data_IF_892208162072
#
_entry.id   IF_892208162072
#
_cell.length_a   1.000
_cell.length_b   1.000
_cell.length_c   1.000
_cell.angle_alpha   90.00
_cell.angle_beta   90.00
_cell.angle_gamma   90.00
#
_symmetry.space_group_name_H-M   'P 1'
#
loop_
_entity.id
_entity.type
_entity.pdbx_description
1 polymer ?
#
# COMPACT_ATOMS: atom_id res chain seq x y z
N UNK A 1 2.48 -5.62 2.59
CA UNK A 1 1.97 -4.41 2.73
C UNK A 1 1.84 -3.91 4.01
N UNK A 2 0.25 -4.31 4.41
CA UNK A 2 -0.38 -3.63 5.68
C UNK A 2 0.46 -4.05 7.03
N UNK A 3 1.31 -5.23 7.12
CA UNK A 3 2.07 -5.07 8.33
C UNK A 3 3.57 -4.04 8.51
N UNK A 4 3.96 -3.91 7.27
CA UNK A 4 4.94 -2.86 6.85
C UNK A 4 4.97 -1.65 7.25
N UNK A 5 3.10 -1.03 7.05
CA UNK A 5 2.40 -0.03 7.19
C UNK A 5 2.32 0.03 8.52
N UNK A 6 1.48 -1.27 9.53
CA UNK A 6 1.73 -0.48 10.70
C UNK A 6 3.17 -0.49 11.80
N UNK A 7 4.41 -1.28 10.92
CA UNK A 7 5.66 -1.22 12.05
C UNK A 7 6.21 0.24 11.22
N UNK A 8 5.62 0.18 10.43
CA UNK A 8 6.33 2.08 9.75
C UNK A 8 5.75 2.85 10.71
N UNK A 9 4.54 2.76 11.37
CA UNK A 9 3.77 3.81 11.94
C UNK A 9 3.91 3.32 13.71
N UNK A 10 5.06 2.73 14.03
CA UNK A 10 5.29 2.77 15.15
C UNK A 10 6.68 3.52 15.88
N UNK A 11 6.99 3.79 14.32
CA UNK A 11 8.73 4.98 14.58
C UNK A 11 7.85 6.39 14.49
N UNK A 12 8.73 7.52 14.96
CA UNK A 12 7.84 8.87 14.52
C UNK A 12 8.73 9.52 13.03
N UNK A 13 7.80 10.23 13.12
CA UNK A 13 8.23 10.76 11.46
C UNK A 13 9.44 11.41 11.29
N UNK A 14 10.37 11.48 12.21
CA UNK A 14 11.90 12.20 12.21
C UNK A 14 12.78 10.56 11.98
N UNK A 15 12.75 9.56 12.21
CA UNK A 15 13.12 8.28 12.09
C UNK A 15 12.31 7.97 10.81
N UNK A 16 11.88 8.52 9.62
CA UNK A 16 11.75 8.08 8.65
C UNK A 16 12.37 8.51 7.37
N UNK A 17 12.80 7.38 6.80
CA UNK A 17 13.57 7.55 5.35
C UNK A 17 13.34 8.97 4.55
N UNK A 18 14.64 9.64 4.36
CA UNK A 18 14.47 11.11 3.15
C UNK A 18 14.46 10.59 1.64
N UNK A 19 14.97 9.60 1.51
CA UNK A 19 15.21 9.10 -0.03
C UNK A 19 14.37 8.03 -0.02
N UNK A 20 13.70 7.53 -1.38
CA UNK A 20 12.90 7.10 -1.92
C UNK A 20 13.88 5.52 -1.84
N UNK A 21 13.38 4.46 -1.65
CA UNK A 21 14.03 3.18 -1.37
C UNK A 21 14.60 2.32 -2.79
N UNK A 22 15.45 1.73 -2.47
CA UNK A 22 15.98 1.17 -3.99
C UNK A 22 15.60 -0.13 -3.83
N UNK A 23 15.95 -0.83 -5.08
CA UNK A 23 15.49 -2.16 -5.39
C UNK A 23 15.82 -3.50 -4.52
N UNK A 24 17.02 -2.75 -4.23
CA UNK A 24 18.09 -4.06 -3.33
C UNK A 24 17.62 -3.68 -1.66
N UNK A 25 17.07 -2.70 -1.48
CA UNK A 25 16.64 -2.18 0.07
C UNK A 25 15.15 -3.03 -0.39
N UNK A 26 14.48 -2.76 -0.68
CA UNK A 26 13.11 -3.41 -1.15
C UNK A 26 12.52 -5.20 -1.11
N UNK A 27 13.86 -5.66 -1.79
CA UNK A 27 13.86 -6.54 -1.80
C UNK A 27 14.18 -7.44 -0.20
N UNK A 28 15.43 -6.37 0.17
CA UNK A 28 15.75 -7.47 1.68
C UNK A 28 14.74 -6.98 2.58
N UNK A 29 14.04 -5.88 2.25
CA UNK A 29 12.64 -5.51 3.45
C UNK A 29 11.53 -6.90 3.63
N UNK A 30 11.18 -7.15 1.90
CA UNK A 30 10.59 -8.43 1.43
C UNK A 30 11.00 -9.49 2.84
N UNK A 31 11.89 -10.03 2.30
CA UNK A 31 12.83 -11.34 2.70
C UNK A 31 12.94 -11.08 4.16
N UNK A 32 13.03 -10.10 4.60
CA UNK A 32 12.77 -10.27 6.17
C UNK A 32 11.59 -9.74 6.60
N UNK A 33 10.30 -9.22 6.26
CA UNK A 33 9.06 -9.46 6.97
C UNK A 33 8.79 -10.98 6.36
N UNK A 34 8.88 -11.75 5.60
CA UNK A 34 8.78 -12.85 5.28
C UNK A 34 9.12 -13.68 5.96
N UNK A 35 10.49 -13.62 6.87
CA UNK A 35 11.40 -14.47 7.57
C UNK A 35 10.46 -13.88 8.81
N UNK A 36 10.07 -12.70 9.17
CA UNK A 36 9.96 -12.12 10.45
C UNK A 36 7.54 -13.42 10.44
N UNK A 37 7.71 -13.42 9.67
CA UNK A 37 6.18 -13.77 9.42
C UNK A 37 6.51 -15.25 9.45
N UNK A 38 7.04 -16.08 8.93
CA UNK A 38 7.42 -17.21 9.20
C UNK A 38 7.56 -17.37 10.78
N UNK A 39 8.87 -16.60 11.51
CA UNK A 39 8.82 -16.56 13.11
C UNK A 39 7.87 -16.85 13.69
N UNK A 40 6.94 -15.69 13.26
CA UNK A 40 5.79 -15.72 14.34
C UNK A 40 4.73 -16.75 14.52
N UNK A 41 4.59 -17.62 13.21
CA UNK A 41 4.39 -18.50 12.76
C UNK A 41 4.45 -19.68 13.90
N UNK A 42 6.04 -20.22 13.50
CA UNK A 42 6.68 -21.28 14.25
C UNK A 42 7.16 -20.93 15.59
N UNK A 43 7.03 -19.70 16.08
CA UNK A 43 6.60 -19.23 17.77
C UNK A 43 5.48 -19.73 18.73
N UNK A 44 4.40 -19.90 17.65
CA UNK A 44 3.32 -20.10 18.06
C UNK A 44 2.93 -21.71 18.07
N UNK A 45 3.82 -22.42 17.12
CA UNK A 45 4.18 -23.70 17.44
C UNK A 45 5.17 -24.22 18.58
N UNK A 46 5.78 -23.36 19.05
CA UNK A 46 6.98 -23.66 20.05
C UNK A 46 6.25 -23.10 21.42
N UNK A 47 4.82 -22.58 21.80
CA UNK A 47 3.37 -22.88 22.44
C UNK A 47 2.89 -24.15 23.06
N UNK A 48 2.99 -25.08 21.93
CA UNK A 48 2.37 -26.09 21.29
C UNK A 48 3.11 -27.18 22.18
N UNK A 49 4.35 -27.06 21.75
CA UNK A 49 5.54 -28.05 22.95
C UNK A 49 5.63 -27.82 24.57
N UNK A 50 4.76 -26.74 25.03
CA UNK A 50 4.33 -26.81 26.45
C UNK A 50 3.27 -27.72 27.13
N UNK A 51 2.35 -28.00 26.51
CA UNK A 51 1.19 -28.62 26.78
C UNK A 51 1.81 -30.25 26.71
N UNK A 52 0.86 -30.83 27.59
CA UNK A 52 1.45 -32.37 28.28
C UNK A 52 1.04 -33.51 27.72
N UNK A 53 -0.32 -33.16 26.88
CA UNK A 53 -0.94 -34.48 26.18
C UNK A 53 -1.14 -34.39 24.87
N UNK A 54 -0.81 -35.65 23.94
CA UNK A 54 -1.13 -36.57 22.51
C UNK A 54 -2.35 -35.28 22.13
N UNK A 55 -3.56 -35.45 22.63
CA UNK A 55 -4.91 -35.09 22.04
C UNK A 55 -4.76 -33.35 22.56
N UNK A 56 -4.43 -32.73 22.99
CA UNK A 56 -4.49 -31.15 23.30
C UNK A 56 -3.55 -30.46 22.39
N UNK A 57 -2.13 -31.24 22.01
CA UNK A 57 -1.34 -30.86 20.75
C UNK A 57 -2.31 -30.97 19.28
N UNK A 58 -2.76 -32.07 18.83
CA UNK A 58 -3.37 -32.63 18.17
C UNK A 58 -4.25 -31.12 18.01
N UNK A 59 -5.26 -31.21 18.83
CA UNK A 59 -7.05 -30.37 18.87
C UNK A 59 -5.71 -29.02 18.13
N UNK A 60 -5.20 -28.33 19.11
CA UNK A 60 -4.45 -26.94 18.66
C UNK A 60 -3.58 -26.87 17.54
N UNK A 61 -2.67 -28.37 16.84
CA UNK A 61 -2.54 -28.11 15.78
C UNK A 61 -3.66 -27.78 14.72
N UNK A 62 -4.76 -28.76 14.88
CA UNK A 62 -6.19 -28.20 13.93
C UNK A 62 -6.50 -26.95 13.92
N UNK A 63 -6.71 -26.94 15.18
CA UNK A 63 -7.45 -24.96 15.05
C UNK A 63 -6.06 -23.88 14.18
N UNK A 64 -5.11 -24.43 14.32
CA UNK A 64 -3.64 -23.47 13.73
C UNK A 64 -3.88 -23.78 12.21
N UNK A 65 -4.24 -25.25 12.04
CA UNK A 65 -4.48 -25.14 10.30
C UNK A 65 -5.81 -24.42 9.98
N UNK A 66 -6.97 -24.75 10.37
CA UNK A 66 -7.79 -24.29 10.47
C UNK A 66 -8.11 -22.72 10.27
N UNK A 67 -7.13 -21.65 11.23
CA UNK A 67 -7.11 -20.12 11.45
C UNK A 67 -5.79 -19.95 10.16
N UNK A 68 -5.33 -20.71 9.61
CA UNK A 68 -4.60 -20.78 8.63
C UNK A 68 -5.11 -20.49 7.26
N UNK A 69 -6.11 -21.50 7.08
CA UNK A 69 -7.00 -21.92 5.68
C UNK A 69 -7.51 -20.64 5.82
N UNK A 70 -8.31 -20.13 6.73
CA UNK A 70 -9.49 -19.26 6.79
C UNK A 70 -8.98 -18.48 6.73
N UNK A 71 -8.05 -17.63 6.96
CA UNK A 71 -6.63 -16.39 6.95
C UNK A 71 -6.57 -16.23 5.34
N UNK A 72 -6.16 -17.21 4.53
CA UNK A 72 -6.18 -17.42 3.18
C UNK A 72 -6.98 -16.65 2.32
N UNK A 73 -8.23 -17.34 3.32
CA UNK A 73 -9.81 -17.67 2.12
C UNK A 73 -10.52 -16.27 2.20
N UNK A 74 -9.56 -15.30 2.49
CA UNK A 74 -10.43 -13.77 3.22
C UNK A 74 -10.76 -13.12 2.19
N UNK A 75 -10.95 -13.78 0.46
CA UNK A 75 -11.43 -12.94 -0.30
C UNK A 75 -12.73 -12.92 -0.80
N UNK A 76 -13.58 -13.01 0.18
CA UNK A 76 -15.27 -13.12 0.00
C UNK A 76 -15.74 -12.26 -0.85
N UNK A 77 -15.47 -12.62 -1.85
CA UNK A 77 -17.16 -11.79 -2.91
C UNK A 77 -16.33 -11.02 -3.91
N UNK A 78 -16.74 -10.50 -5.19
CA UNK A 78 -16.68 -9.87 -6.01
C UNK A 78 -16.46 -8.16 -5.28
N UNK A 79 -15.78 -7.48 -5.71
CA UNK A 79 -15.12 -6.75 -5.20
C UNK A 79 -16.57 -5.50 -5.22
N UNK A 80 -17.02 -5.19 -6.35
CA UNK A 80 -18.78 -4.77 -6.51
C UNK A 80 -20.12 -5.00 -5.63
N UNK A 81 -19.54 -6.45 -5.83
CA UNK A 81 -21.20 -7.12 -4.91
C UNK A 81 -20.43 -6.88 -3.11
N UNK A 82 -19.33 -6.64 -2.68
CA UNK A 82 -19.18 -6.31 -1.65
C UNK A 82 -19.23 -5.02 -1.13
N UNK A 83 -19.14 -3.84 -2.13
CA UNK A 83 -19.44 -2.65 -2.00
C UNK A 83 -20.89 -2.60 -1.81
N UNK A 84 -21.68 -3.07 -2.87
CA UNK A 84 -23.14 -3.16 -2.66
C UNK A 84 -23.33 -3.53 -1.57
N UNK A 85 -23.50 -4.65 -1.06
CA UNK A 85 -23.86 -5.73 0.23
C UNK A 85 -23.26 -4.48 1.26
N UNK A 86 -22.24 -3.45 1.47
CA UNK A 86 -22.16 -3.14 2.43
C UNK A 86 -22.74 -1.88 2.62
N UNK A 87 -22.93 -0.94 1.37
CA UNK A 87 -23.98 0.38 0.93
C UNK A 87 -25.20 -0.35 1.58
N UNK A 88 -25.95 -1.15 1.44
CA UNK A 88 -26.98 -1.61 1.91
C UNK A 88 -27.13 -2.24 3.64
N UNK A 89 -26.60 -2.78 3.99
CA UNK A 89 -26.48 -2.73 5.59
C UNK A 89 -25.77 -1.76 6.03
N UNK A 90 -25.02 -0.87 5.96
CA UNK A 90 -24.12 0.48 6.53
C UNK A 90 -25.22 1.41 6.45
N UNK A 91 -26.01 1.63 5.11
CA UNK A 91 -26.94 3.25 4.72
C UNK A 91 -27.76 3.35 5.97
N UNK A 92 -28.64 2.35 6.62
CA UNK A 92 -29.66 2.73 7.34
C UNK A 92 -28.95 3.52 8.64
N UNK A 93 -27.31 3.52 8.87
CA UNK A 93 -26.64 3.88 9.91
C UNK A 93 -26.63 5.47 9.61
N UNK A 94 -26.63 5.81 8.01
CA UNK A 94 -26.28 7.20 7.48
C UNK A 94 -26.19 8.29 8.14
N UNK A 95 -27.94 8.44 8.68
CA UNK A 95 -27.98 9.76 9.80
C UNK A 95 -27.72 9.73 11.14
N UNK A 96 -27.25 8.42 11.61
CA UNK A 96 -26.61 8.71 13.21
C UNK A 96 -25.21 8.78 13.13
N UNK A 97 -24.85 8.17 12.06
CA UNK A 97 -23.28 8.46 12.01
C UNK A 97 -22.94 9.90 11.55
N UNK A 98 -24.08 10.47 10.52
CA UNK A 98 -23.60 11.93 9.72
C UNK A 98 -23.84 13.19 11.12
N UNK A 99 -24.81 12.57 12.23
CA UNK A 99 -24.66 13.68 12.89
C UNK A 99 -24.24 13.27 14.05
N UNK A 100 -22.64 12.24 14.11
CA UNK A 100 -21.97 12.60 15.42
C UNK A 100 -20.49 12.74 14.25
N UNK A 101 -20.78 12.41 12.93
CA UNK A 101 -18.73 12.51 12.49
C UNK A 101 -19.17 13.30 11.56
N UNK A 102 -20.23 13.76 11.01
CA UNK A 102 -20.46 14.57 9.72
C UNK A 102 -20.97 13.96 8.56
N UNK A 103 -20.27 13.08 8.55
CA UNK A 103 -20.46 11.77 7.18
C UNK A 103 -21.18 10.85 7.89
N UNK A 104 -21.81 9.96 6.77
CA UNK A 104 -22.44 8.54 6.81
C UNK A 104 -21.38 7.44 6.63
N UNK A 105 -21.94 6.34 6.49
CA UNK A 105 -21.50 5.12 6.37
C UNK A 105 -21.10 5.05 4.63
N UNK A 106 -22.50 5.60 3.98
CA UNK A 106 -22.23 4.93 2.51
C UNK A 106 -20.97 6.32 1.94
N UNK A 107 -21.12 7.59 2.98
CA UNK A 107 -20.21 8.57 2.14
C UNK A 107 -18.57 7.93 2.29
N UNK A 108 -18.50 7.24 3.50
CA UNK A 108 -17.36 6.85 4.06
C UNK A 108 -16.91 5.61 2.36
N UNK A 109 -18.23 4.87 2.43
CA UNK A 109 -17.79 3.73 1.21
C UNK A 109 -17.30 4.48 -0.08
N UNK A 110 -18.09 5.64 -0.25
CA UNK A 110 -18.08 5.98 -1.70
C UNK A 110 -16.71 6.99 -1.83
N UNK A 111 -16.06 7.34 -0.64
CA UNK A 111 -15.24 8.30 -0.90
C UNK A 111 -14.03 7.30 -0.32
N UNK A 112 -13.72 6.10 0.03
CA UNK A 112 -12.64 5.31 0.04
C UNK A 112 -12.89 4.24 -1.06
N UNK A 113 -13.88 3.93 -2.17
CA UNK A 113 -13.82 3.09 -3.30
C UNK A 113 -13.50 4.52 -4.27
N UNK A 114 -13.71 5.65 -4.43
CA UNK A 114 -13.28 7.07 -5.17
C UNK A 114 -11.68 7.18 -4.69
N UNK A 115 -11.02 7.11 -3.95
CA UNK A 115 -9.63 7.04 -3.58
C UNK A 115 -8.80 5.50 -4.46
N UNK A 116 -9.29 4.92 -4.10
CA UNK A 116 -8.93 3.52 -5.12
C UNK A 116 -9.12 3.74 -6.25
N UNK A 117 -10.23 4.49 -7.02
CA UNK A 117 -10.36 4.38 -8.49
C UNK A 117 -9.00 5.36 -9.14
N UNK A 118 -9.05 6.60 -8.32
CA UNK A 118 -8.01 7.14 -8.38
C UNK A 118 -6.55 6.69 -8.45
N UNK A 119 -6.49 6.05 -7.59
CA UNK A 119 -5.05 5.70 -7.84
C UNK A 119 -4.98 4.50 -9.01
N UNK A 120 -5.90 3.56 -9.05
CA UNK A 120 -6.29 2.78 -10.58
C UNK A 120 -6.02 3.76 -11.68
N UNK A 121 -6.55 4.92 -11.76
CA UNK A 121 -6.43 6.08 -13.00
C UNK A 121 -4.95 6.10 -13.31
N UNK A 122 -4.16 6.81 -11.97
CA UNK A 122 -2.91 7.25 -11.76
C UNK A 122 -1.90 6.17 -12.54
N UNK A 123 -2.46 5.10 -11.78
CA UNK A 123 -1.26 3.71 -12.22
C UNK A 123 -1.39 3.53 -13.45
N UNK A 124 -2.67 3.70 -14.26
CA UNK A 124 -2.68 3.28 -15.68
C UNK A 124 -2.14 4.18 -16.53
N UNK A 125 -2.46 5.55 -16.34
CA UNK A 125 -1.92 6.75 -16.85
C UNK A 125 -0.57 6.51 -17.05
N UNK A 126 0.17 6.44 -15.57
CA UNK A 126 1.56 5.96 -15.53
C UNK A 126 2.34 4.78 -16.69
N UNK A 127 1.79 3.89 -16.57
CA UNK A 127 2.12 2.70 -17.30
C UNK A 127 1.90 3.02 -18.69
N UNK A 128 0.97 3.90 -19.01
CA UNK A 128 0.86 4.26 -20.62
C UNK A 128 2.54 4.91 -21.24
N UNK A 129 2.44 5.91 -19.89
CA UNK A 129 3.54 6.65 -20.50
C UNK A 129 4.87 6.23 -20.68
N UNK A 130 5.08 5.38 -19.44
CA UNK A 130 6.38 4.56 -19.43
C UNK A 130 6.64 3.46 -20.46
N UNK A 131 5.55 2.92 -20.84
CA UNK A 131 5.47 1.96 -22.24
C UNK A 131 5.36 2.58 -23.42
N UNK A 132 5.24 4.00 -23.64
CA UNK A 132 5.56 4.63 -24.66
C UNK A 132 7.02 5.05 -24.80
N UNK A 133 7.24 5.35 -23.13
CA UNK A 133 9.27 5.24 -23.84
C UNK A 133 9.70 3.97 -24.34
N UNK A 134 9.53 3.12 -23.36
CA UNK A 134 9.70 1.70 -23.92
C UNK A 134 9.52 1.62 -25.05
N UNK A 135 8.79 1.61 -25.85
CA UNK A 135 8.43 1.64 -26.97
C UNK A 135 9.31 2.14 -28.44
N UNK A 136 10.19 3.00 -28.27
CA UNK A 136 11.44 4.30 -28.71
C UNK A 136 12.24 3.01 -29.37
N UNK A 137 12.52 3.17 -30.54
CA UNK A 137 13.88 1.89 -31.53
C UNK A 137 14.59 2.20 -30.86
N UNK A 138 15.42 3.51 -30.60
CA UNK A 138 16.64 3.84 -30.20
C UNK A 138 16.87 3.72 -29.13
N UNK A 139 18.06 3.54 -28.27
CA UNK A 139 18.23 3.69 -26.71
C UNK A 139 18.43 5.34 -26.48
N UNK A 140 18.96 5.91 -27.72
CA UNK A 140 19.15 7.33 -27.64
C UNK A 140 17.43 8.16 -27.17
N UNK A 141 16.85 7.59 -28.59
CA UNK A 141 15.27 8.34 -27.78
C UNK A 141 14.63 7.91 -26.87
N UNK A 142 14.91 6.72 -26.52
CA UNK A 142 14.37 5.69 -25.01
C UNK A 142 14.62 7.03 -24.02
N UNK A 143 16.00 7.32 -23.93
CA UNK A 143 16.79 8.11 -22.56
C UNK A 143 15.72 9.81 -23.12
N UNK A 144 16.05 10.04 -24.23
CA UNK A 144 15.67 11.49 -24.39
C UNK A 144 13.91 11.63 -23.85
N UNK A 145 13.02 10.31 -24.18
CA UNK A 145 11.76 10.35 -24.12
C UNK A 145 11.61 10.11 -22.77
N UNK A 146 12.22 9.62 -22.07
CA UNK A 146 12.28 9.00 -20.30
C UNK A 146 12.47 10.70 -19.61
N UNK A 147 13.70 11.13 -20.32
CA UNK A 147 13.62 12.39 -19.79
C UNK A 147 13.03 13.44 -19.46
N UNK A 148 12.04 13.62 -20.84
CA UNK A 148 11.13 14.90 -21.49
C UNK A 148 9.90 14.86 -20.30
N UNK A 149 9.98 13.70 -19.46
CA UNK A 149 9.03 13.29 -18.62
C UNK A 149 9.42 14.16 -17.08
N UNK A 150 8.92 15.03 -16.56
CA UNK A 150 9.03 15.83 -15.39
C UNK A 150 9.31 14.91 -14.05
N UNK A 151 8.01 14.70 -14.23
CA UNK A 151 7.92 13.18 -13.06
C UNK A 151 8.44 11.65 -13.13
N UNK A 152 9.33 11.55 -14.18
CA UNK A 152 10.29 10.18 -14.25
C UNK A 152 11.72 11.02 -13.86
N UNK A 153 12.22 11.73 -14.44
CA UNK A 153 13.46 12.36 -14.38
C UNK A 153 14.03 13.52 -14.38
N UNK A 154 15.21 14.16 -13.36
CA UNK A 154 15.66 15.48 -13.48
C UNK A 154 16.96 15.02 -13.76
N UNK A 155 17.66 15.84 -14.50
CA UNK A 155 19.33 16.49 -14.89
C UNK A 155 19.24 16.26 -16.48
N UNK A 156 20.36 15.99 -17.11
CA UNK A 156 20.74 15.57 -18.50
C UNK A 156 21.04 14.42 -19.12
N UNK A 157 19.93 13.77 -20.22
CA UNK A 157 20.06 12.96 -21.01
C UNK A 157 21.48 12.33 -21.62
N UNK A 158 22.08 13.73 -22.19
CA UNK A 158 23.19 13.49 -22.93
C UNK A 158 24.28 12.71 -21.48
N UNK A 159 23.99 13.50 -20.55
CA UNK A 159 25.48 13.34 -19.49
C UNK A 159 24.65 11.61 -18.98
N UNK A 160 23.44 11.39 -19.11
CA UNK A 160 23.21 10.22 -18.69
C UNK A 160 24.06 9.01 -20.12
N UNK A 161 23.61 9.08 -21.11
CA UNK A 161 24.24 8.50 -22.00
C UNK A 161 25.80 8.46 -22.25
N UNK A 162 26.50 9.48 -22.22
CA UNK A 162 27.50 9.46 -21.62
C UNK A 162 28.18 8.45 -20.90
N UNK A 163 27.64 8.17 -19.43
CA UNK A 163 27.95 7.53 -18.93
C UNK A 163 27.95 5.41 -18.67
N UNK A 164 27.11 5.53 -20.15
CA UNK A 164 26.57 4.23 -20.10
C UNK A 164 27.88 3.29 -20.97
N UNK A 165 27.78 2.12 -20.30
CA UNK A 165 29.15 1.04 -21.07
C UNK A 165 28.63 0.66 -22.39
N UNK A 166 30.01 0.59 -23.10
CA UNK A 166 29.45 0.60 -24.33
C UNK A 166 28.59 -0.43 -25.33
N UNK A 167 29.30 -1.62 -23.85
CA UNK A 167 28.27 -3.02 -24.35
C UNK A 167 26.92 -3.08 -23.37
N UNK A 168 26.36 -1.74 -22.75
CA UNK A 168 24.73 -1.91 -22.21
C UNK A 168 23.71 -2.62 -23.25
N UNK A 169 23.21 -3.30 -23.59
CA UNK A 169 22.06 -3.90 -23.87
C UNK A 169 21.00 -2.75 -23.47
N UNK A 170 19.93 -1.90 -24.57
CA UNK A 170 18.57 -1.74 -24.46
C UNK A 170 17.86 -2.20 -23.51
N UNK A 171 17.60 -3.36 -23.17
CA UNK A 171 17.04 -3.95 -22.10
C UNK A 171 17.73 -3.66 -20.60
N UNK A 172 18.77 -3.33 -20.21
CA UNK A 172 19.44 -3.29 -19.46
C UNK A 172 19.45 -1.89 -19.43
N UNK A 173 19.68 -0.86 -19.80
CA UNK A 173 18.82 0.47 -20.05
C UNK A 173 17.32 0.37 -19.68
N UNK A 174 16.41 0.03 -20.44
CA UNK A 174 15.32 0.08 -20.15
C UNK A 174 14.96 -0.40 -18.39
N UNK A 175 15.64 -1.28 -18.03
CA UNK A 175 15.59 -1.99 -16.56
C UNK A 175 15.83 -1.00 -15.56
N UNK A 176 16.75 -0.25 -16.25
CA UNK A 176 17.29 0.73 -15.35
C UNK A 176 16.46 2.00 -14.88
N UNK A 177 16.15 2.85 -16.09
CA UNK A 177 14.87 3.48 -16.14
C UNK A 177 13.47 3.59 -15.74
N UNK A 178 13.20 1.94 -15.74
CA UNK A 178 11.80 1.83 -15.02
C UNK A 178 11.91 1.74 -13.76
N UNK A 179 12.96 1.11 -13.02
CA UNK A 179 13.77 1.11 -11.42
C UNK A 179 13.64 2.44 -11.12
N UNK A 180 14.36 3.20 -11.90
CA UNK A 180 14.40 4.76 -11.64
C UNK A 180 12.96 5.36 -11.25
N UNK A 181 12.25 5.31 -12.00
CA UNK A 181 10.40 5.72 -12.69
C UNK A 181 10.02 5.42 -11.18
N UNK A 182 10.26 3.88 -10.57
CA UNK A 182 9.66 3.14 -9.65
C UNK A 182 9.72 3.69 -8.16
N UNK A 183 10.55 4.84 -7.97
CA UNK A 183 10.70 5.46 -6.95
C UNK A 183 9.62 6.53 -7.15
N UNK A 184 9.10 7.20 -7.88
CA UNK A 184 8.01 7.54 -7.80
C UNK A 184 7.07 7.07 -7.39
N UNK A 185 6.98 5.95 -7.42
CA UNK A 185 5.59 5.42 -6.16
C UNK A 185 4.71 5.87 -5.50
N UNK A 186 5.71 6.52 -4.75
CA UNK A 186 5.47 6.77 -3.23
C UNK A 186 4.29 8.30 -3.73
N UNK A 187 4.49 8.85 -4.48
CA UNK A 187 3.84 10.11 -4.97
C UNK A 187 2.71 9.61 -5.37
N UNK A 188 2.33 8.46 -6.67
CA UNK A 188 1.64 7.71 -6.70
C UNK A 188 -0.17 7.62 -5.81
N UNK A 189 1.03 6.93 -4.53
CA UNK A 189 -0.21 6.91 -2.96
C UNK A 189 -0.57 7.86 -2.29
N UNK A 190 0.38 9.31 -2.73
CA UNK A 190 -0.40 10.44 -2.03
C UNK A 190 -2.00 10.50 -2.29
N UNK A 191 -2.66 10.93 -1.26
CA UNK A 191 -4.58 10.89 -1.40
C UNK A 191 -4.23 12.69 -2.07
N UNK A 192 -5.20 13.02 -2.89
CA UNK A 192 -5.11 14.05 -3.30
C UNK A 192 -6.95 14.10 -3.08
N UNK A 193 -6.95 15.33 -2.16
CA UNK A 193 -8.49 15.24 -1.88
C UNK A 193 -10.05 15.77 -2.71
N UNK A 194 -8.60 16.50 -3.79
CA UNK A 194 -9.57 17.41 -4.88
C UNK A 194 -9.90 16.14 -5.95
N UNK A 195 -9.18 15.91 -6.37
CA UNK A 195 -9.25 14.12 -7.28
C UNK A 195 -10.21 13.26 -6.88
N UNK A 196 -10.05 13.06 -5.70
CA UNK A 196 -11.22 12.10 -5.06
C UNK A 196 -12.82 12.81 -4.90
N UNK A 197 -12.95 13.98 -3.95
CA UNK A 197 -14.05 14.62 -4.67
C UNK A 197 -14.90 14.65 -6.16
N UNK A 198 -13.77 15.13 -6.70
CA UNK A 198 -14.40 15.02 -8.68
C UNK A 198 -15.16 13.28 -8.39
N UNK A 199 -14.13 12.34 -8.46
CA UNK A 199 -14.45 10.94 -8.53
C UNK A 199 -15.47 10.80 -7.85
N UNK A 200 -15.99 11.22 -6.83
CA UNK A 200 -16.84 10.66 -5.33
C UNK A 200 -17.88 11.49 -5.91
N UNK A 201 -17.88 12.50 -6.18
CA UNK A 201 -19.28 13.79 -5.85
C UNK A 201 -19.75 14.33 -5.05
N UNK A 202 -18.69 14.23 -4.05
CA UNK A 202 -18.91 14.53 -2.81
C UNK A 202 -18.40 15.69 -2.57
N UNK A 203 -18.47 17.00 -1.63
CA UNK A 203 -17.82 17.89 -1.45
C UNK A 203 -16.07 17.58 -0.71
N UNK A 204 -15.57 18.56 -0.75
CA UNK A 204 -14.12 18.28 -0.94
C UNK A 204 -13.81 18.30 1.05
N UNK A 205 -14.65 19.00 1.79
CA UNK A 205 -14.28 19.16 3.25
C UNK A 205 -14.73 17.73 3.73
N UNK A 206 -15.90 16.85 2.98
CA UNK A 206 -16.39 15.97 3.54
C UNK A 206 -15.54 14.80 3.42
N UNK A 207 -14.69 14.63 2.08
CA UNK A 207 -13.07 14.03 1.81
C UNK A 207 -12.52 14.47 2.91
N UNK A 208 -12.00 15.08 3.12
CA UNK A 208 -11.20 15.65 4.08
C UNK A 208 -11.54 14.71 5.06
N UNK A 209 -12.81 15.25 6.09
CA UNK A 209 -12.88 14.61 7.35
C UNK A 209 -12.68 12.64 7.38
N UNK A 210 -13.31 12.02 6.29
CA UNK A 210 -13.26 11.02 6.12
C UNK A 210 -11.59 10.37 6.28
N UNK A 211 -10.85 10.85 5.35
CA UNK A 211 -9.75 10.68 5.38
C UNK A 211 -9.14 10.91 6.87
N UNK A 212 -8.97 11.72 6.85
CA UNK A 212 -8.68 11.88 8.59
C UNK A 212 -9.33 10.91 9.93
N UNK A 213 -10.74 10.71 9.51
CA UNK A 213 -10.91 9.60 10.45
C UNK A 213 -10.44 8.38 10.06
N UNK A 214 -9.75 8.32 8.50
CA UNK A 214 -8.97 6.70 8.20
C UNK A 214 -7.54 6.55 8.63
N UNK A 215 -6.86 7.96 9.23
CA UNK A 215 -5.75 8.31 8.96
C UNK A 215 -5.19 8.22 10.24
N UNK A 216 -4.00 7.39 10.26
CA UNK A 216 -2.99 7.13 11.52
C UNK A 216 -1.87 8.24 11.20
N UNK A 217 -1.20 9.07 12.43
CA UNK A 217 -0.14 10.07 12.88
C UNK A 217 1.30 8.71 12.73
N UNK A 218 2.45 8.94 12.23
CA UNK A 218 3.75 8.34 12.33
C UNK A 218 4.20 8.30 14.10
N UNK A 219 4.41 7.17 14.75
CA UNK A 219 4.50 6.98 15.99
C UNK A 219 3.26 6.72 16.71
N UNK A 220 1.97 6.53 16.48
CA UNK A 220 0.82 6.58 16.82
C UNK A 220 0.80 5.18 17.39
N UNK A 221 1.34 4.28 16.46
CA UNK A 221 1.26 2.40 17.06
C UNK A 221 2.60 2.43 17.80
N UNK A 222 3.35 3.54 18.51
CA UNK A 222 5.03 2.98 19.45
C UNK A 222 4.56 2.04 20.49
N UNK A 223 3.01 2.11 21.14
CA UNK A 223 3.11 1.79 22.42
C UNK A 223 2.52 -0.27 22.31
N UNK A 224 1.89 -0.21 20.91
CA UNK A 224 1.53 -0.88 20.29
C UNK A 224 2.38 -2.88 20.49
N UNK A 225 2.03 -3.80 20.90
CA UNK A 225 2.36 -5.01 21.04
C UNK A 225 2.58 -5.50 19.66
N UNK A 226 3.63 -5.78 18.98
CA UNK A 226 3.88 -5.68 17.36
C UNK A 226 3.73 -6.92 17.05
N UNK A 227 3.56 -8.13 17.92
CA UNK A 227 2.73 -9.36 17.76
C UNK A 227 0.98 -9.79 17.62
N UNK A 228 0.62 -8.31 17.62
CA UNK A 228 -0.69 -8.41 17.84
C UNK A 228 -1.05 -8.01 16.34
N UNK A 229 0.02 -7.26 15.33
CA UNK A 229 -0.10 -6.61 13.85
C UNK A 229 -0.40 -7.60 13.14
N UNK A 230 -0.12 -8.98 13.41
CA UNK A 230 -0.46 -10.61 12.70
C UNK A 230 -2.20 -10.87 12.58
N UNK A 231 -2.51 -10.49 14.08
CA UNK A 231 -4.02 -10.73 14.54
C UNK A 231 -4.49 -9.74 13.92
N UNK A 232 -4.59 -8.61 14.28
CA UNK A 232 -6.00 -7.57 14.37
C UNK A 232 -4.89 -6.14 13.62
N UNK A 233 -4.54 -5.98 12.56
CA UNK A 233 -3.94 -5.34 12.00
C UNK A 233 -4.66 -3.64 11.72
N UNK A 234 -4.00 -2.59 12.82
CA UNK A 234 -4.79 -1.40 13.16
C UNK A 234 -5.09 -0.66 11.37
N UNK A 235 -4.09 -0.64 10.76
CA UNK A 235 -4.33 -0.15 9.37
C UNK A 235 -5.58 -1.01 8.57
N UNK A 236 -5.98 -2.17 8.43
CA UNK A 236 -7.68 -2.50 8.22
C UNK A 236 -8.64 -1.02 9.01
N UNK A 237 -8.93 -0.84 10.31
CA UNK A 237 -9.66 0.24 10.51
C UNK A 237 -9.22 1.77 9.66
N UNK A 238 -7.71 2.20 10.02
CA UNK A 238 -7.59 3.53 9.54
C UNK A 238 -5.66 3.06 8.51
N UNK A 239 -6.71 3.06 7.40
CA UNK A 239 -5.28 2.51 6.43
C UNK A 239 -4.45 3.75 5.92
N UNK A 240 -5.15 5.05 6.17
CA UNK A 240 -4.66 6.54 5.66
C UNK A 240 -3.04 6.86 6.68
N UNK A 241 -2.42 7.65 5.93
CA UNK A 241 -1.38 8.49 6.99
C UNK A 241 -1.29 9.78 6.85
N UNK A 242 -1.15 10.60 7.70
CA UNK A 242 -1.68 11.82 8.34
C UNK A 242 -0.40 12.18 8.73
N UNK A 243 0.57 12.92 7.78
CA UNK A 243 1.99 13.06 7.76
C UNK A 243 2.66 14.77 7.92
N UNK A 244 1.02 15.20 8.79
CA UNK A 244 0.70 16.98 9.19
C UNK A 244 1.16 17.88 7.70
N UNK A 245 1.22 17.36 6.90
CA UNK A 245 1.79 17.96 5.68
C UNK A 245 0.79 17.64 4.45
#
# INVERSE_FOLDING_TARGET
VELLQALILTLPLDQWGRRPAESREIEQLIDDLSALSDAFYHARNTTLTQESTVGERALLLLQERVRGHTQFVRNWGYHGAVLQISRELYGALDSEMRATYGFGPTDLIDIAKAALVDVEQRSSARFQRLFAVFRCETLDDMVHAFYRKDDFAEGDPEEFLQHLPDSVSREQVATDLWSHADRQLVRLLVADPERIALVSGRDKDMVLRVLDQLSLTPGSLSAGNIPHFFMGNPIWSAPCINTGK
#
